data_IF_958819342708
#
_entry.id   IF_958819342708
#
_cell.length_a   1.000
_cell.length_b   1.000
_cell.length_c   1.000
_cell.angle_alpha   90.00
_cell.angle_beta   90.00
_cell.angle_gamma   90.00
#
_symmetry.space_group_name_H-M   'P 1'
#
loop_
_entity.id
_entity.type
_entity.pdbx_description
1 polymer ?
#
# COMPACT_ATOMS: atom_id res chain seq x y z
N UNK A 1 58.31 -0.95 -25.51
CA UNK A 1 57.55 -1.44 -24.24
C UNK A 1 57.19 0.21 -22.67
N UNK A 2 57.55 1.37 -23.15
CA UNK A 2 57.95 2.35 -21.64
C UNK A 2 57.33 3.65 -22.47
N UNK A 3 57.03 3.82 -23.83
CA UNK A 3 56.85 5.85 -23.86
C UNK A 3 55.30 5.65 -24.63
N UNK A 4 54.47 4.88 -24.22
CA UNK A 4 53.01 4.90 -24.60
C UNK A 4 52.18 5.31 -23.42
N UNK A 5 52.99 5.02 -22.13
CA UNK A 5 52.51 5.08 -20.40
C UNK A 5 52.19 6.92 -20.22
N UNK A 6 52.69 7.82 -21.01
CA UNK A 6 52.93 9.41 -20.52
C UNK A 6 51.77 10.07 -20.95
N UNK A 7 50.85 9.71 -22.19
CA UNK A 7 50.16 10.56 -22.50
C UNK A 7 48.79 10.82 -21.63
N UNK A 8 48.57 9.77 -20.81
CA UNK A 8 46.78 10.11 -20.53
C UNK A 8 46.71 10.18 -19.18
N UNK A 9 48.00 10.97 -18.56
CA UNK A 9 48.60 11.53 -17.08
C UNK A 9 48.34 13.41 -16.99
N UNK A 10 47.40 13.62 -17.85
CA UNK A 10 47.10 14.95 -18.16
C UNK A 10 45.48 15.25 -18.06
N UNK A 11 44.74 14.76 -17.69
CA UNK A 11 42.94 15.13 -17.56
C UNK A 11 42.74 14.47 -15.27
N UNK A 12 43.48 15.12 -14.63
CA UNK A 12 43.09 15.28 -13.20
C UNK A 12 41.78 16.65 -13.52
N UNK A 13 41.06 16.36 -13.37
CA UNK A 13 39.85 17.63 -13.16
C UNK A 13 38.57 16.83 -11.56
N UNK A 14 39.06 17.24 -10.69
CA UNK A 14 39.35 17.50 -9.28
C UNK A 14 37.68 17.22 -9.31
N UNK A 15 37.08 16.27 -8.33
CA UNK A 15 36.04 16.51 -7.06
C UNK A 15 34.53 16.85 -7.67
N UNK A 16 33.44 16.08 -7.28
CA UNK A 16 33.32 15.54 -5.82
C UNK A 16 31.64 14.54 -6.31
N UNK A 17 31.85 13.20 -5.17
CA UNK A 17 31.16 12.88 -5.27
C UNK A 17 29.88 13.37 -4.32
N UNK A 18 28.74 13.59 -4.91
CA UNK A 18 27.56 13.25 -3.68
C UNK A 18 26.13 13.21 -5.08
N UNK A 19 25.66 11.86 -4.55
CA UNK A 19 24.10 12.01 -5.23
C UNK A 19 23.31 11.54 -4.17
N UNK A 20 22.79 13.12 -3.98
CA UNK A 20 22.19 13.50 -2.81
C UNK A 20 21.31 14.80 -3.26
N UNK A 21 20.62 14.54 -4.77
CA UNK A 21 19.20 15.35 -5.42
C UNK A 21 18.31 14.35 -5.96
N UNK A 22 18.28 13.11 -5.36
CA UNK A 22 16.70 12.58 -6.22
C UNK A 22 15.76 12.24 -5.45
N UNK A 23 15.82 12.52 -3.80
CA UNK A 23 14.83 12.49 -2.42
C UNK A 23 14.10 13.85 -2.55
N UNK A 24 14.45 15.02 -3.05
CA UNK A 24 13.41 16.37 -3.37
C UNK A 24 12.24 15.75 -4.37
N UNK A 25 12.06 14.84 -5.10
CA UNK A 25 10.76 15.04 -5.73
C UNK A 25 9.36 14.13 -4.39
N UNK A 26 10.04 13.78 -3.09
CA UNK A 26 9.07 13.17 -2.05
C UNK A 26 8.12 14.14 -1.40
N UNK A 27 8.88 15.14 -1.81
CA UNK A 27 8.77 16.71 -0.72
C UNK A 27 7.31 17.52 -0.60
N UNK A 28 6.43 17.33 -1.71
CA UNK A 28 5.85 18.22 -2.26
C UNK A 28 4.41 18.06 -2.05
N UNK A 29 3.89 16.92 -1.22
CA UNK A 29 2.44 15.87 -0.95
C UNK A 29 2.62 16.13 0.36
N UNK A 30 3.00 16.92 0.99
CA UNK A 30 2.59 16.71 2.58
C UNK A 30 2.12 18.40 2.61
N UNK A 31 1.59 19.52 1.79
CA UNK A 31 1.39 20.46 1.54
C UNK A 31 -0.56 20.43 1.37
N UNK A 32 -1.32 19.52 1.81
CA UNK A 32 -3.06 19.41 1.82
C UNK A 32 -2.97 19.36 3.07
N UNK A 33 -2.81 19.95 4.35
CA UNK A 33 -3.31 19.93 5.17
C UNK A 33 -4.48 20.73 5.43
N UNK A 34 -5.88 20.06 6.51
CA UNK A 34 -6.60 20.82 7.05
C UNK A 34 -7.60 20.61 6.80
N UNK A 35 -8.90 19.76 7.26
CA UNK A 35 -10.21 20.04 7.67
C UNK A 35 -10.02 19.06 9.00
N UNK A 36 -9.91 20.44 9.76
CA UNK A 36 -11.17 20.90 10.57
C UNK A 36 -11.59 19.62 11.41
N UNK A 37 -11.23 20.04 13.03
CA UNK A 37 -12.42 19.38 13.96
C UNK A 37 -13.69 19.32 14.18
N UNK A 38 -14.01 18.38 14.27
CA UNK A 38 -15.72 17.68 14.83
C UNK A 38 -15.20 17.01 15.63
N UNK A 39 -14.70 17.82 17.07
CA UNK A 39 -14.75 16.76 18.46
C UNK A 39 -16.42 17.17 18.81
N UNK A 40 -17.42 16.09 18.76
CA UNK A 40 -18.83 15.79 19.35
C UNK A 40 -19.38 14.43 19.14
N UNK A 41 -19.35 14.09 19.88
CA UNK A 41 -20.46 13.02 19.28
C UNK A 41 -20.29 11.12 19.30
N UNK A 42 -19.43 11.11 20.76
CA UNK A 42 -19.84 9.07 20.58
C UNK A 42 -21.93 9.01 20.79
N UNK A 43 -22.02 8.51 19.11
CA UNK A 43 -23.30 8.22 19.20
C UNK A 43 -23.21 7.07 18.08
N UNK A 44 -23.54 5.69 18.55
CA UNK A 44 -24.35 4.76 17.90
C UNK A 44 -23.44 4.17 16.64
N UNK A 45 -22.73 2.97 16.94
CA UNK A 45 -22.29 2.28 15.23
C UNK A 45 -23.84 1.64 15.19
N UNK A 46 -23.95 2.68 14.16
CA UNK A 46 -25.13 2.05 13.25
C UNK A 46 -24.14 1.27 12.28
N UNK A 47 -24.37 -0.03 12.46
CA UNK A 47 -24.11 -0.37 11.17
C UNK A 47 -25.35 -0.44 10.46
N UNK A 48 -24.93 0.31 9.69
CA UNK A 48 -25.99 0.53 8.50
C UNK A 48 -25.54 -0.47 7.75
N UNK A 49 -26.54 -1.66 7.74
CA UNK A 49 -26.38 -2.72 7.19
C UNK A 49 -27.10 -2.22 5.41
N UNK A 50 -26.08 -1.80 4.30
CA UNK A 50 -27.15 -1.88 3.75
C UNK A 50 -28.14 -3.01 3.07
N UNK A 51 -29.53 -2.78 2.96
CA UNK A 51 -30.40 -3.74 2.34
C UNK A 51 -30.03 -3.85 1.30
N UNK A 52 -29.76 -5.20 1.12
CA UNK A 52 -29.88 -5.69 -0.27
C UNK A 52 -30.29 -7.16 -0.31
N UNK A 53 -31.63 -7.05 -0.69
CA UNK A 53 -32.10 -8.72 -0.98
C UNK A 53 -31.31 -9.24 -2.25
N UNK A 54 -30.22 -9.63 -2.72
CA UNK A 54 -29.26 -10.35 -3.21
C UNK A 54 -28.54 -10.99 -2.85
N UNK A 55 -28.88 -12.31 -2.97
CA UNK A 55 -28.18 -13.26 -2.24
C UNK A 55 -26.63 -13.60 -2.16
N UNK A 56 -26.41 -12.53 -2.01
CA UNK A 56 -24.37 -12.48 -2.12
C UNK A 56 -23.92 -13.76 -0.75
N UNK A 57 -22.93 -14.11 -1.74
CA UNK A 57 -22.50 -15.22 -0.40
C UNK A 57 -21.77 -14.83 0.55
N UNK A 58 -22.22 -15.13 1.96
CA UNK A 58 -22.09 -14.43 3.35
C UNK A 58 -20.48 -13.96 3.03
N UNK A 59 -20.26 -12.66 3.54
CA UNK A 59 -19.26 -12.35 3.39
C UNK A 59 -17.86 -12.96 4.66
N UNK A 60 -18.77 -13.50 5.50
CA UNK A 60 -17.95 -14.42 6.98
C UNK A 60 -17.31 -15.50 6.15
N UNK A 61 -17.82 -16.17 5.22
CA UNK A 61 -17.67 -17.61 4.26
C UNK A 61 -15.66 -16.90 3.71
N UNK A 62 -16.51 -15.87 2.87
CA UNK A 62 -15.32 -15.30 2.33
C UNK A 62 -14.21 -14.73 2.69
N UNK A 63 -13.86 -14.86 4.02
CA UNK A 63 -12.91 -14.09 5.20
C UNK A 63 -12.52 -15.52 5.27
N UNK A 64 -13.37 -16.22 5.88
CA UNK A 64 -12.66 -17.69 6.37
C UNK A 64 -12.20 -18.54 5.43
N UNK A 65 -12.37 -18.28 4.14
CA UNK A 65 -11.35 -18.90 2.95
C UNK A 65 -10.26 -18.05 3.12
N UNK A 66 -10.27 -16.65 3.19
CA UNK A 66 -8.93 -16.50 2.72
C UNK A 66 -8.58 -16.33 4.06
N UNK A 67 -8.56 -16.07 5.57
CA UNK A 67 -8.17 -16.89 6.69
C UNK A 67 -7.36 -17.99 6.27
N UNK A 68 -8.22 -19.02 5.99
CA UNK A 68 -7.53 -20.39 5.31
C UNK A 68 -6.03 -20.40 4.54
N UNK A 69 -6.21 -19.45 3.59
CA UNK A 69 -5.42 -19.46 2.41
C UNK A 69 -4.29 -18.62 3.01
N UNK A 70 -4.08 -17.86 4.06
CA UNK A 70 -3.17 -17.30 4.84
C UNK A 70 -2.59 -18.31 5.78
N UNK A 71 -3.17 -19.03 6.67
CA UNK A 71 -2.82 -19.96 7.51
C UNK A 71 -2.08 -21.07 6.69
N UNK A 72 -2.70 -21.23 5.52
CA UNK A 72 -1.94 -22.47 4.89
C UNK A 72 -0.24 -21.56 3.59
N UNK A 73 -0.04 -20.62 4.23
CA UNK A 73 0.83 -19.50 3.24
C UNK A 73 0.69 -19.50 2.26
N UNK A 74 -0.83 -19.59 1.25
CA UNK A 74 -1.35 -19.78 -0.14
C UNK A 74 -1.45 -17.46 -0.31
N UNK A 75 -0.09 -16.75 -0.40
CA UNK A 75 -0.70 -15.36 0.13
C UNK A 75 -1.66 -15.16 -1.50
N UNK A 76 -0.82 -15.75 -2.45
CA UNK A 76 -1.97 -15.09 -3.87
C UNK A 76 -3.17 -15.80 -4.02
N UNK A 77 -3.61 -16.66 -3.27
CA UNK A 77 -5.06 -17.30 -3.09
C UNK A 77 -5.82 -16.31 -2.40
N UNK A 78 -4.89 -16.27 -0.74
CA UNK A 78 -5.22 -14.77 -0.33
C UNK A 78 -5.77 -13.55 -0.79
N UNK A 79 -4.71 -12.83 -1.48
CA UNK A 79 -5.01 -11.99 -2.17
C UNK A 79 -5.97 -11.67 -2.89
N UNK A 80 -6.43 -12.88 -4.23
CA UNK A 80 -7.59 -12.93 -4.78
C UNK A 80 -9.08 -13.06 -3.99
N UNK A 81 -9.22 -14.06 -3.28
CA UNK A 81 -10.24 -13.60 -2.29
C UNK A 81 -10.45 -12.59 -1.30
N UNK A 82 -9.34 -11.49 -0.62
CA UNK A 82 -9.50 -10.79 -0.23
C UNK A 82 -10.20 -9.20 -1.42
N UNK A 83 -9.68 -9.62 -2.72
CA UNK A 83 -9.68 -8.66 -3.51
C UNK A 83 -11.25 -8.92 -3.78
N UNK A 84 -11.79 -10.14 -3.89
CA UNK A 84 -13.23 -10.37 -4.14
C UNK A 84 -14.27 -9.79 -3.36
N UNK A 85 -13.40 -10.12 -1.93
CA UNK A 85 -14.57 -9.28 -0.82
C UNK A 85 -14.73 -7.66 -0.43
N UNK A 86 -13.27 -7.04 -0.92
CA UNK A 86 -14.05 -5.67 -1.01
C UNK A 86 -14.64 -5.97 -2.43
N UNK A 87 -14.13 -6.09 -3.75
CA UNK A 87 -15.56 -5.87 -4.36
C UNK A 87 -17.14 -5.91 -4.04
N UNK A 88 -17.36 -7.41 -3.46
CA UNK A 88 -18.86 -7.89 -2.95
C UNK A 88 -19.21 -6.73 -1.82
N UNK A 89 -18.54 -6.53 -1.06
CA UNK A 89 -18.73 -5.93 0.23
C UNK A 89 -17.44 -4.54 0.43
N UNK A 90 -17.37 -3.52 0.03
CA UNK A 90 -16.97 -2.33 -0.21
C UNK A 90 -17.06 -1.83 1.13
N UNK A 91 -17.79 -1.41 2.24
CA UNK A 91 -17.66 -1.30 3.39
C UNK A 91 -17.33 -2.49 4.47
N UNK A 92 -16.71 -3.48 3.91
CA UNK A 92 -15.98 -4.02 5.15
C UNK A 92 -14.71 -3.92 5.20
N UNK A 93 -14.96 -2.94 6.48
CA UNK A 93 -13.52 -2.23 6.89
C UNK A 93 -12.14 -3.53 7.10
N UNK A 94 -12.76 -4.79 7.78
CA UNK A 94 -11.37 -6.08 7.51
C UNK A 94 -11.35 -6.47 6.72
N UNK A 95 -11.95 -6.40 5.57
CA UNK A 95 -11.04 -6.81 4.18
C UNK A 95 -10.40 -6.10 3.54
N UNK A 96 -10.57 -4.95 3.99
CA UNK A 96 -9.39 -3.24 3.56
C UNK A 96 -8.34 -3.51 3.96
N UNK A 97 -7.95 -4.15 5.33
CA UNK A 97 -7.27 -3.67 6.60
C UNK A 97 -6.42 -4.95 6.21
N UNK A 98 -6.95 -6.57 5.75
CA UNK A 98 -6.21 -7.61 5.45
C UNK A 98 -5.44 -7.05 4.02
N UNK A 99 -6.31 -6.71 3.16
CA UNK A 99 -5.87 -6.50 2.15
C UNK A 99 -4.37 -5.11 1.79
N UNK A 100 -4.30 -4.34 2.58
CA UNK A 100 -3.22 -3.68 2.82
C UNK A 100 -2.11 -4.43 3.59
N UNK A 101 -2.23 -5.75 4.49
CA UNK A 101 -1.22 -6.43 5.10
C UNK A 101 -0.43 -7.27 4.25
N UNK A 102 -1.95 -7.60 3.08
CA UNK A 102 -0.62 -8.32 1.78
C UNK A 102 0.17 -7.45 0.99
N UNK A 103 0.23 -6.63 0.85
CA UNK A 103 1.13 -5.87 0.05
C UNK A 103 2.46 -5.52 0.72
#
# INVERSE_FOLDING_TARGET
>A
MFSAVLKNALLSKRVKLRPVASIFLVSLVMLTGIHEVHAARRTKSDSTEPASGVSLPNPDLLLIETMRALSNNQLSLAQQKIDELVVAYPHFQLAHLIRGDLL
#
